data_IF_731190014080
#
_entry.id   IF_731190014080
#
_cell.length_a   1.000
_cell.length_b   1.000
_cell.length_c   1.000
_cell.angle_alpha   90.00
_cell.angle_beta   90.00
_cell.angle_gamma   90.00
#
_symmetry.space_group_name_H-M   'P 1'
#
loop_
_entity.id
_entity.type
_entity.pdbx_description
1 polymer ?
#
# COMPACT_ATOMS: atom_id res chain seq x y z
N UNK A 1 -22.75 3.71 -14.23
CA UNK A 1 -23.84 3.49 -13.31
C UNK A 1 -23.00 3.93 -11.85
N UNK A 2 -23.89 4.94 -11.27
CA UNK A 2 -22.91 5.01 -9.73
C UNK A 2 -23.61 4.87 -8.77
N UNK A 3 -23.00 4.11 -7.43
CA UNK A 3 -23.03 3.92 -6.03
C UNK A 3 -24.26 4.73 -5.70
N UNK A 4 -25.61 4.81 -5.10
CA UNK A 4 -26.17 5.91 -4.27
C UNK A 4 -24.91 6.75 -2.79
N UNK A 5 -25.68 7.04 -2.72
CA UNK A 5 -25.05 8.46 -1.38
C UNK A 5 -24.47 7.27 -0.54
N UNK A 6 -25.45 6.46 0.10
CA UNK A 6 -25.76 5.62 1.01
C UNK A 6 -24.91 4.48 1.13
N UNK A 7 -24.71 3.50 -0.17
CA UNK A 7 -23.81 2.80 -0.66
C UNK A 7 -22.35 3.00 -0.53
N UNK A 8 -22.34 4.51 -0.68
CA UNK A 8 -20.87 4.78 -1.04
C UNK A 8 -19.89 5.38 0.38
N UNK A 9 -21.21 5.54 1.26
CA UNK A 9 -20.69 5.88 2.84
C UNK A 9 -20.18 4.59 3.35
N UNK A 10 -21.45 2.91 3.03
CA UNK A 10 -21.03 2.10 3.83
C UNK A 10 -19.74 1.70 3.21
N UNK A 11 -20.13 1.93 1.70
CA UNK A 11 -18.39 1.06 1.02
C UNK A 11 -17.13 1.46 1.77
N UNK A 12 -17.27 2.75 1.85
CA UNK A 12 -15.99 3.49 2.58
C UNK A 12 -16.06 3.19 3.86
N UNK A 13 -17.04 3.23 4.59
CA UNK A 13 -17.04 2.70 6.03
C UNK A 13 -16.36 1.53 6.22
N UNK A 14 -16.26 0.05 5.44
CA UNK A 14 -15.77 -1.14 5.71
C UNK A 14 -14.50 -1.09 4.63
N UNK A 15 -14.12 -0.53 3.91
CA UNK A 15 -12.85 0.02 3.29
C UNK A 15 -11.56 0.79 4.68
N UNK A 16 -12.31 1.59 5.75
CA UNK A 16 -11.52 2.19 6.22
C UNK A 16 -11.40 1.38 7.83
N UNK A 17 -12.61 0.13 8.10
CA UNK A 17 -12.06 -0.94 9.29
C UNK A 17 -11.00 -1.73 8.00
N UNK A 18 -11.27 -2.31 7.01
CA UNK A 18 -10.14 -3.20 6.26
C UNK A 18 -8.52 -2.44 6.26
N UNK A 19 -8.30 -1.10 6.42
CA UNK A 19 -7.34 -0.40 5.86
C UNK A 19 -6.59 -0.79 7.14
N UNK A 20 -7.47 -0.31 8.68
CA UNK A 20 -7.18 -0.98 9.89
C UNK A 20 -6.29 -2.16 10.10
N UNK A 21 -7.52 -3.25 9.88
CA UNK A 21 -7.08 -4.56 10.26
C UNK A 21 -6.02 -5.16 9.25
N UNK A 22 -5.98 -4.59 8.05
CA UNK A 22 -4.82 -4.67 6.87
C UNK A 22 -3.03 -4.08 7.84
N UNK A 23 -3.19 -3.36 8.26
CA UNK A 23 -1.97 -2.42 8.71
C UNK A 23 -1.87 -3.24 9.81
N UNK A 24 -2.75 -3.73 11.15
CA UNK A 24 -1.93 -4.26 12.15
C UNK A 24 -1.87 -5.86 11.87
N UNK A 25 -2.39 -6.17 11.29
CA UNK A 25 -2.24 -7.66 9.95
C UNK A 25 -0.33 -7.63 9.55
N UNK A 26 -0.60 -6.68 8.87
CA UNK A 26 0.91 -6.50 8.27
C UNK A 26 2.16 -6.64 9.12
N UNK A 27 1.95 -5.72 10.29
CA UNK A 27 2.65 -5.36 11.27
C UNK A 27 3.02 -6.63 11.69
N UNK A 28 2.11 -7.64 12.19
CA UNK A 28 1.70 -8.91 13.15
C UNK A 28 2.99 -9.73 12.14
N UNK A 29 2.49 -9.33 10.77
CA UNK A 29 3.82 -10.28 9.81
C UNK A 29 5.28 -10.25 9.70
N UNK A 30 5.56 -8.82 10.00
CA UNK A 30 6.58 -8.10 10.03
C UNK A 30 7.13 -7.59 8.26
N UNK A 31 5.91 -7.32 7.63
CA UNK A 31 5.77 -6.79 6.32
C UNK A 31 5.85 -5.41 6.76
N UNK A 32 6.76 -4.33 6.24
CA UNK A 32 7.11 -3.46 6.52
C UNK A 32 6.10 -2.26 5.30
N UNK A 33 5.11 -1.81 5.97
CA UNK A 33 4.01 -0.59 5.08
C UNK A 33 4.01 0.38 5.53
N UNK A 34 5.35 1.25 5.63
CA UNK A 34 5.03 2.78 6.31
C UNK A 34 3.86 3.40 5.83
N UNK A 35 3.99 3.83 4.47
CA UNK A 35 2.95 4.57 3.93
C UNK A 35 1.24 3.91 3.64
N UNK A 36 1.24 2.75 3.79
CA UNK A 36 0.09 2.29 4.04
C UNK A 36 -0.64 1.65 2.69
N UNK A 37 0.68 1.94 1.73
CA UNK A 37 0.83 1.23 0.18
C UNK A 37 -0.02 -0.20 0.30
N UNK A 38 0.25 -0.83 0.42
CA UNK A 38 0.04 -2.36 0.35
C UNK A 38 -1.61 -2.37 1.21
N UNK A 39 -1.76 -1.87 2.55
CA UNK A 39 -2.94 -2.03 3.04
C UNK A 39 -3.83 -1.11 2.64
N UNK A 40 -3.79 0.45 1.52
CA UNK A 40 -4.69 1.23 1.43
C UNK A 40 -5.26 0.91 0.04
N UNK A 41 -3.66 0.86 -0.63
CA UNK A 41 -4.29 0.72 -2.31
C UNK A 41 -4.40 -1.00 -2.87
N UNK A 42 -3.58 -1.71 -2.30
CA UNK A 42 -3.72 -3.09 -2.58
C UNK A 42 -4.69 -3.28 -1.79
N UNK A 43 -5.41 -3.58 -0.82
CA UNK A 43 -6.56 -4.45 0.31
C UNK A 43 -7.37 -3.72 0.01
N UNK A 44 -7.88 -2.49 0.05
CA UNK A 44 -8.61 -1.75 0.35
C UNK A 44 -8.91 -1.49 -1.49
N UNK A 45 -7.97 -1.15 -2.38
CA UNK A 45 -8.16 -1.42 -3.75
C UNK A 45 -8.87 -2.52 -4.35
N UNK A 46 -8.54 -3.69 -3.78
CA UNK A 46 -9.35 -4.84 -3.89
C UNK A 46 -10.82 -4.67 -3.15
N UNK A 47 -11.35 -4.54 -2.12
CA UNK A 47 -12.38 -4.02 -1.80
C UNK A 47 -13.20 -2.86 -2.48
N UNK A 48 -12.37 -2.26 -3.15
CA UNK A 48 -13.27 -1.44 -4.32
C UNK A 48 -13.68 -1.65 -5.04
N UNK A 49 -13.08 -3.08 -5.95
CA UNK A 49 -13.32 -3.52 -7.04
C UNK A 49 -14.47 -4.70 -6.84
N UNK A 50 -14.62 -5.74 -6.06
CA UNK A 50 -15.27 -6.23 -5.23
C UNK A 50 -16.69 -5.14 -5.13
N UNK A 51 -16.72 -4.38 -4.53
CA UNK A 51 -17.50 -3.62 -4.16
C UNK A 51 -18.71 -2.98 -5.58
N UNK A 52 -17.83 -2.74 -6.49
CA UNK A 52 -19.10 -2.56 -8.18
C UNK A 52 -20.02 -3.55 -8.15
N UNK A 53 -19.89 -5.01 -7.59
CA UNK A 53 -20.98 -6.09 -7.85
C UNK A 53 -22.21 -5.32 -7.19
N UNK A 54 -22.16 -4.52 -6.18
CA UNK A 54 -23.18 -3.74 -5.36
C UNK A 54 -23.67 -2.80 -6.32
N UNK A 55 -23.42 -2.11 -7.17
CA UNK A 55 -23.81 -1.34 -7.28
C UNK A 55 -24.08 -0.86 -9.27
N UNK A 56 -23.46 -2.37 -9.84
CA UNK A 56 -23.16 -2.06 -11.34
C UNK A 56 -24.05 -3.73 -11.56
N UNK A 57 -24.86 -4.35 -11.75
CA UNK A 57 -26.02 -5.14 -12.49
C UNK A 57 -24.78 -6.07 -13.73
N UNK A 58 -24.44 -4.86 -14.41
CA UNK A 58 -23.86 -5.91 -15.57
C UNK A 58 -21.99 -5.99 -14.94
N UNK A 59 -21.96 -5.77 -13.85
CA UNK A 59 -20.41 -6.41 -13.58
C UNK A 59 -20.73 -8.31 -12.76
N UNK A 60 -19.48 -8.77 -13.12
CA UNK A 60 -19.84 -10.16 -12.63
C UNK A 60 -18.41 -10.20 -11.84
N UNK A 61 -18.79 -11.36 -10.71
CA UNK A 61 -18.20 -11.90 -9.90
C UNK A 61 -16.25 -12.65 -10.25
N UNK A 62 -16.55 -13.64 -11.84
CA UNK A 62 -15.49 -13.63 -12.34
C UNK A 62 -15.09 -12.60 -12.95
N UNK A 63 -15.46 -11.64 -13.90
CA UNK A 63 -14.90 -10.10 -14.26
C UNK A 63 -14.10 -9.69 -13.00
N UNK A 64 -14.74 -9.68 -11.87
CA UNK A 64 -13.96 -8.96 -11.39
C UNK A 64 -12.77 -9.71 -10.04
N UNK A 65 -13.04 -10.25 -9.99
CA UNK A 65 -11.98 -11.70 -10.35
C UNK A 65 -10.41 -11.42 -11.09
N UNK A 66 -11.07 -11.75 -12.39
CA UNK A 66 -10.30 -11.70 -13.18
C UNK A 66 -9.31 -10.49 -13.43
N UNK A 67 -10.10 -9.13 -13.27
CA UNK A 67 -9.22 -7.94 -13.29
C UNK A 67 -8.44 -7.79 -12.08
N UNK A 68 -8.77 -8.58 -11.09
CA UNK A 68 -7.79 -8.07 -9.58
C UNK A 68 -6.57 -8.79 -10.15
N UNK A 69 -6.52 -10.05 -10.40
CA UNK A 69 -5.11 -11.26 -10.42
C UNK A 69 -4.54 -10.63 -11.60
N UNK A 70 -5.33 -10.18 -12.78
CA UNK A 70 -4.28 -9.54 -13.88
C UNK A 70 -3.82 -8.50 -13.93
N UNK A 71 -4.33 -7.19 -12.74
CA UNK A 71 -3.85 -6.29 -12.61
C UNK A 71 -2.82 -6.05 -11.23
N UNK A 72 -2.91 -7.34 -10.47
CA UNK A 72 -1.91 -7.78 -9.58
C UNK A 72 -1.05 -8.20 -9.91
N UNK A 73 -1.37 -8.91 -10.98
CA UNK A 73 0.25 -10.15 -11.69
C UNK A 73 0.70 -8.78 -12.27
N UNK A 74 0.46 -8.18 -13.19
CA UNK A 74 1.46 -7.18 -14.00
C UNK A 74 1.79 -6.30 -12.72
N UNK A 75 1.52 -5.21 -12.07
CA UNK A 75 1.82 -4.90 -11.26
C UNK A 75 2.26 -5.24 -10.34
N UNK A 76 2.66 -6.57 -9.75
CA UNK A 76 3.51 -6.83 -9.16
C UNK A 76 5.41 -7.66 -9.75
N UNK A 77 4.39 -7.94 -11.06
CA UNK A 77 6.10 -8.37 -12.10
C UNK A 77 6.66 -6.97 -12.44
N UNK A 78 5.86 -6.44 -12.92
CA UNK A 78 6.70 -4.88 -13.52
C UNK A 78 7.28 -4.39 -12.25
N UNK A 79 6.83 -4.27 -11.13
CA UNK A 79 7.26 -3.65 -10.02
C UNK A 79 8.34 -4.67 -9.65
N UNK A 80 8.47 -5.83 -9.43
CA UNK A 80 9.59 -6.79 -8.75
C UNK A 80 11.10 -6.46 -9.99
N UNK A 81 10.41 -6.33 -11.25
CA UNK A 81 11.25 -6.01 -12.66
C UNK A 81 11.82 -4.98 -12.30
N UNK A 82 11.91 -3.85 -12.25
CA UNK A 82 12.25 -2.89 -11.87
C UNK A 82 12.86 -2.58 -10.75
N UNK A 83 12.29 -3.01 -9.29
CA UNK A 83 13.22 -2.77 -8.47
C UNK A 83 14.54 -3.57 -8.43
N UNK A 84 14.36 -4.71 -8.71
CA UNK A 84 15.11 -5.81 -9.16
C UNK A 84 16.47 -5.08 -9.38
N UNK A 85 16.26 -4.42 -10.82
CA UNK A 85 17.20 -3.39 -11.61
C UNK A 85 17.95 -2.44 -10.65
N UNK A 86 17.08 -1.75 -9.99
CA UNK A 86 17.65 -0.68 -8.88
C UNK A 86 18.89 -1.12 -8.32
N UNK A 87 18.34 -2.45 -7.53
CA UNK A 87 18.95 -3.11 -6.49
C UNK A 87 20.54 -3.22 -6.87
N UNK A 88 20.02 -3.71 -8.52
CA UNK A 88 21.53 -4.34 -8.81
C UNK A 88 22.48 -3.38 -9.39
N UNK A 89 21.90 -2.66 -9.69
CA UNK A 89 22.58 -1.22 -10.58
C UNK A 89 22.85 -0.64 -9.35
N UNK A 90 22.45 0.42 -8.68
CA UNK A 90 22.35 1.28 -7.48
C UNK A 90 22.47 1.14 -6.50
N UNK A 91 22.08 0.02 -6.20
CA UNK A 91 21.78 -0.37 -4.39
C UNK A 91 20.17 0.34 -3.77
N UNK A 92 19.53 -0.34 -3.03
CA UNK A 92 18.10 0.34 -3.19
C UNK A 92 18.01 0.49 -1.55
N UNK A 93 19.00 0.40 -0.66
CA UNK A 93 19.23 0.71 0.86
C UNK A 93 20.34 1.45 0.93
N UNK A 94 20.13 2.72 2.50
CA UNK A 94 21.53 2.96 2.63
C UNK A 94 22.19 2.41 3.83
N UNK A 95 23.73 2.56 4.12
CA UNK A 95 24.26 1.76 5.03
C UNK A 95 24.13 1.95 6.31
N UNK A 96 24.32 0.95 7.07
CA UNK A 96 23.84 0.51 8.46
C UNK A 96 24.23 1.87 9.24
N UNK A 97 25.61 2.77 9.04
CA UNK A 97 26.19 3.50 9.84
C UNK A 97 25.25 4.43 9.34
N UNK A 98 24.38 4.88 8.46
CA UNK A 98 23.27 5.77 7.94
C UNK A 98 22.03 5.95 8.34
N UNK A 99 21.78 4.13 8.47
CA UNK A 99 20.62 3.81 9.05
C UNK A 99 20.66 3.87 10.62
N UNK A 100 21.70 4.20 11.18
CA UNK A 100 21.89 4.20 12.62
C UNK A 100 21.70 5.65 13.15
N UNK A 101 22.24 6.02 12.62
CA UNK A 101 22.50 7.69 12.38
C UNK A 101 21.06 8.84 11.90
N UNK A 102 20.38 7.74 10.97
CA UNK A 102 19.12 8.65 11.19
C UNK A 102 19.10 8.45 8.96
N UNK A 103 18.06 8.42 8.39
CA UNK A 103 18.17 8.99 7.12
C UNK A 103 18.15 10.54 6.48
N UNK A 104 17.53 11.49 8.24
CA UNK A 104 17.20 13.06 7.48
C UNK A 104 18.37 13.20 7.75
N UNK A 105 19.35 13.26 8.84
CA UNK A 105 20.55 13.52 8.65
C UNK A 105 21.81 13.42 7.39
N UNK A 106 21.41 12.08 7.08
CA UNK A 106 22.59 11.67 6.16
C UNK A 106 22.23 12.25 4.72
N UNK A 107 20.37 12.48 4.48
CA UNK A 107 20.41 12.92 3.19
C UNK A 107 19.87 14.33 3.31
N UNK A 108 19.44 14.75 4.19
CA UNK A 108 18.92 16.39 4.27
C UNK A 108 20.02 17.22 4.89
N UNK A 109 20.58 17.00 5.69
CA UNK A 109 21.69 17.45 6.92
C UNK A 109 21.02 17.87 8.03
N UNK A 110 19.51 17.77 8.28
CA UNK A 110 18.88 18.06 9.26
C UNK A 110 18.04 17.33 10.21
N UNK A 111 18.02 17.13 11.29
CA UNK A 111 17.36 16.58 11.95
C UNK A 111 15.37 16.86 12.29
N UNK A 112 14.70 15.49 11.55
CA UNK A 112 13.31 15.99 11.74
C UNK A 112 12.78 15.86 12.37
N UNK A 113 13.15 15.64 14.20
CA UNK A 113 12.47 15.49 15.47
C UNK A 113 13.61 16.30 16.68
N UNK A 114 14.28 17.69 16.12
CA UNK A 114 15.33 17.60 17.14
C UNK A 114 15.08 18.02 18.73
N UNK A 115 13.49 17.87 18.97
CA UNK A 115 13.61 18.07 20.11
C UNK A 115 13.26 16.60 20.85
N UNK A 116 13.51 15.84 20.42
CA UNK A 116 13.98 14.12 20.59
C UNK A 116 15.09 13.90 21.33
N UNK A 117 16.54 14.58 20.54
CA UNK A 117 17.51 14.52 20.35
C UNK A 117 18.28 14.49 21.69
N UNK A 118 18.38 13.49 22.35
CA UNK A 118 19.30 13.45 23.98
C UNK A 118 20.50 14.13 23.45
N UNK A 119 20.99 15.07 23.87
CA UNK A 119 22.38 16.02 24.63
C UNK A 119 22.98 15.30 25.36
#
# INVERSE_FOLDING_TARGET
LSPSAELSVLVGMIGGVLVVLSIVGLDRLKIDDPVGAISVHGVVGIWGLMAVLLSNGDASLGGQLFGIAAIFGWTFVASLAIWALLKFTMGIRVSQEEEYEGTDISECGLEAYPEFTKN
#
